data_IF_927700964191
#
_entry.id   IF_927700964191
#
_cell.length_a   1.000
_cell.length_b   1.000
_cell.length_c   1.000
_cell.angle_alpha   90.00
_cell.angle_beta   90.00
_cell.angle_gamma   90.00
#
_symmetry.space_group_name_H-M   'P 1'
#
loop_
_entity.id
_entity.type
_entity.pdbx_description
1 polymer ?
#
# COMPACT_ATOMS: atom_id res chain seq x y z
N UNK A 1 -2.65 -12.44 -30.91
CA UNK A 1 -2.61 -11.44 -29.57
C UNK A 1 -1.89 -11.76 -28.39
N UNK A 2 -1.82 -10.95 -27.22
CA UNK A 2 -0.75 -10.61 -25.98
C UNK A 2 -1.76 -11.89 -25.28
N UNK A 3 -0.90 -12.58 -24.66
CA UNK A 3 -1.42 -13.63 -23.42
C UNK A 3 -2.34 -13.27 -22.07
N UNK A 4 -1.50 -11.86 -22.30
CA UNK A 4 -2.20 -10.73 -20.87
C UNK A 4 -2.78 -9.96 -21.20
N UNK A 5 -3.69 -9.69 -22.58
CA UNK A 5 -4.83 -8.84 -22.87
C UNK A 5 -5.83 -10.18 -22.46
N UNK A 6 -6.89 -9.28 -21.85
CA UNK A 6 -8.39 -10.21 -21.64
C UNK A 6 -9.30 -9.16 -21.89
N UNK A 7 -9.79 -9.63 -23.03
CA UNK A 7 -11.14 -9.10 -23.84
C UNK A 7 -12.77 -8.89 -23.12
N UNK A 8 -12.13 -9.39 -22.65
CA UNK A 8 -13.99 -9.15 -21.71
C UNK A 8 -12.98 -8.19 -19.98
N UNK A 9 -12.11 -8.37 -19.93
CA UNK A 9 -11.83 -6.82 -18.43
C UNK A 9 -12.72 -5.72 -19.40
N UNK A 10 -13.38 -5.45 -18.23
CA UNK A 10 -14.43 -4.08 -18.02
C UNK A 10 -13.88 -3.60 -16.78
N UNK A 11 -12.99 -4.19 -15.90
CA UNK A 11 -13.06 -3.36 -14.84
C UNK A 11 -11.93 -2.93 -14.83
N UNK A 12 -11.69 -1.50 -13.94
CA UNK A 12 -10.35 -1.01 -14.07
C UNK A 12 -10.21 -0.07 -15.29
N UNK A 13 -10.52 0.32 -16.10
CA UNK A 13 -10.36 0.78 -17.64
C UNK A 13 -10.71 2.30 -17.40
N UNK A 14 -9.69 3.12 -17.92
CA UNK A 14 -10.16 4.57 -17.90
C UNK A 14 -10.91 4.89 -19.11
N UNK A 15 -11.77 5.78 -19.18
CA UNK A 15 -12.94 6.40 -20.25
C UNK A 15 -13.00 7.86 -20.18
N UNK A 16 -12.52 7.95 -20.97
CA UNK A 16 -12.34 9.63 -20.88
C UNK A 16 -13.98 10.36 -21.08
N UNK A 17 -14.60 9.37 -21.39
CA UNK A 17 -16.35 10.21 -20.95
C UNK A 17 -17.48 9.64 -20.05
N UNK A 18 -15.94 8.60 -19.17
CA UNK A 18 -16.98 8.85 -17.65
C UNK A 18 -17.01 9.91 -16.95
N UNK A 19 -18.16 9.97 -16.29
CA UNK A 19 -18.36 11.51 -15.47
C UNK A 19 -17.51 10.51 -13.94
N UNK A 20 -17.60 10.02 -13.90
CA UNK A 20 -17.45 9.36 -12.64
C UNK A 20 -15.85 9.24 -12.12
N UNK A 21 -15.46 9.22 -10.96
CA UNK A 21 -14.12 9.67 -10.64
C UNK A 21 -13.22 8.38 -11.11
N UNK A 22 -12.12 8.30 -11.37
CA UNK A 22 -11.25 7.24 -11.63
C UNK A 22 -10.80 6.70 -10.78
N UNK A 23 -10.42 5.58 -10.08
CA UNK A 23 -9.73 4.71 -9.21
C UNK A 23 -8.77 4.39 -9.58
N UNK A 24 -7.45 5.35 -8.76
CA UNK A 24 -5.64 5.11 -9.47
C UNK A 24 -5.28 4.72 -7.78
N UNK A 25 -5.13 3.16 -7.63
CA UNK A 25 -4.10 2.77 -6.42
C UNK A 25 -2.53 3.48 -6.74
N UNK A 26 -2.00 3.50 -6.10
CA UNK A 26 -0.39 3.67 -5.57
C UNK A 26 0.27 2.76 -6.43
N UNK A 27 0.26 1.56 -6.57
CA UNK A 27 0.81 0.40 -7.63
C UNK A 27 1.04 0.92 -9.38
N UNK A 28 -0.46 1.73 -9.36
CA UNK A 28 -0.95 1.95 -10.72
C UNK A 28 -0.11 3.18 -11.10
N UNK A 29 -0.05 4.01 -10.25
CA UNK A 29 0.69 5.46 -10.19
C UNK A 29 2.64 5.44 -10.37
N UNK A 30 3.08 3.61 -9.06
CA UNK A 30 4.06 3.55 -9.70
C UNK A 30 4.58 2.83 -11.39
N UNK A 31 3.47 2.18 -11.75
CA UNK A 31 3.40 1.87 -13.00
C UNK A 31 3.96 3.23 -14.30
N UNK A 32 2.59 4.25 -13.76
CA UNK A 32 2.71 5.13 -14.54
C UNK A 32 4.49 5.81 -14.70
N UNK A 33 5.09 5.78 -13.51
CA UNK A 33 6.73 6.72 -13.75
C UNK A 33 7.48 5.75 -13.99
N UNK A 34 7.61 4.48 -13.44
CA UNK A 34 8.04 3.35 -14.30
C UNK A 34 8.02 3.17 -15.43
N UNK A 35 6.92 2.93 -16.58
CA UNK A 35 6.90 3.06 -18.07
C UNK A 35 5.02 3.48 -18.13
N UNK A 36 5.37 4.87 -18.76
CA UNK A 36 3.74 5.29 -19.16
C UNK A 36 3.17 4.62 -19.93
N UNK A 37 3.91 3.62 -21.02
CA UNK A 37 3.11 3.35 -21.99
C UNK A 37 2.87 2.03 -21.64
N UNK A 38 3.56 0.94 -20.30
CA UNK A 38 2.89 -0.16 -19.58
C UNK A 38 1.44 0.05 -19.41
N UNK A 39 1.84 1.58 -18.32
CA UNK A 39 -0.01 2.08 -18.04
C UNK A 39 -0.64 2.04 -18.27
N UNK A 40 -0.56 3.13 -20.09
CA UNK A 40 -1.72 3.14 -20.66
C UNK A 40 -2.34 1.91 -21.50
N UNK A 41 -1.24 0.64 -21.60
CA UNK A 41 -1.87 -0.35 -22.08
C UNK A 41 -2.88 -1.06 -21.20
N UNK A 42 -2.19 -0.87 -19.97
CA UNK A 42 -3.11 -1.44 -18.65
C UNK A 42 -4.50 -1.02 -18.57
N UNK A 43 -3.98 0.47 -18.70
CA UNK A 43 -5.16 0.91 -17.83
C UNK A 43 -6.33 1.61 -18.70
N UNK A 44 -5.86 1.49 -20.52
CA UNK A 44 -6.91 1.90 -21.49
C UNK A 44 -6.90 1.01 -22.39
N UNK A 45 -6.14 -0.06 -22.21
CA UNK A 45 -6.38 -1.33 -23.65
C UNK A 45 -6.44 -2.45 -22.62
N UNK A 46 -6.66 -2.77 -21.44
CA UNK A 46 -7.11 -3.96 -20.55
C UNK A 46 -5.30 -4.80 -21.16
N UNK A 47 -4.52 -4.70 -21.54
CA UNK A 47 -3.30 -5.05 -21.71
C UNK A 47 -2.31 -4.97 -20.30
N UNK A 48 -2.58 -6.26 -19.44
CA UNK A 48 -1.42 -6.22 -18.13
C UNK A 48 -0.41 -6.61 -18.38
N UNK A 49 0.44 -6.28 -17.65
CA UNK A 49 2.19 -6.58 -17.32
C UNK A 49 1.87 -7.92 -16.99
N UNK A 50 3.20 -8.69 -17.78
CA UNK A 50 3.28 -10.34 -17.13
C UNK A 50 3.21 -10.33 -15.41
N UNK A 51 2.91 -11.48 -14.50
CA UNK A 51 2.87 -11.26 -13.34
C UNK A 51 4.18 -11.31 -13.20
N UNK A 52 4.55 -11.25 -11.71
CA UNK A 52 6.03 -11.06 -10.99
C UNK A 52 5.80 -12.63 -10.25
N UNK A 53 7.29 -12.24 -9.79
CA UNK A 53 7.63 -13.70 -8.56
C UNK A 53 6.49 -12.94 -7.22
N UNK A 54 6.04 -14.49 -7.00
CA UNK A 54 4.91 -14.65 -6.14
C UNK A 54 6.10 -13.99 -4.47
N UNK A 55 5.63 -13.08 -3.73
CA UNK A 55 6.03 -12.56 -2.25
C UNK A 55 5.59 -13.35 -0.95
N UNK A 56 5.60 -14.65 -1.11
CA UNK A 56 4.85 -14.88 -0.42
C UNK A 56 4.97 -15.15 1.55
N UNK A 57 6.57 -15.34 1.51
CA UNK A 57 7.66 -14.95 2.94
C UNK A 57 7.45 -13.52 2.99
N UNK A 58 7.32 -12.50 2.93
CA UNK A 58 7.27 -11.13 2.91
C UNK A 58 5.86 -10.70 3.50
N UNK A 59 4.96 -11.49 2.64
CA UNK A 59 3.48 -11.15 3.06
C UNK A 59 3.35 -12.12 4.05
N UNK A 60 3.70 -12.95 4.42
CA UNK A 60 3.56 -13.81 5.69
C UNK A 60 4.49 -12.95 6.77
N UNK A 61 5.25 -12.19 6.81
CA UNK A 61 6.00 -11.54 8.02
C UNK A 61 5.10 -10.55 8.02
N UNK A 62 4.40 -9.39 7.04
CA UNK A 62 3.65 -8.51 7.23
C UNK A 62 2.33 -8.65 8.02
N UNK A 63 1.81 -9.86 7.61
CA UNK A 63 0.77 -10.40 8.84
C UNK A 63 1.07 -10.62 9.88
N UNK A 64 1.91 -11.23 10.28
CA UNK A 64 2.63 -11.17 12.03
C UNK A 64 2.63 -10.05 12.41
N UNK A 65 3.72 -8.98 11.92
CA UNK A 65 3.93 -7.94 12.15
C UNK A 65 2.48 -7.72 12.40
N UNK A 66 1.61 -7.16 11.47
CA UNK A 66 0.25 -6.33 12.08
C UNK A 66 -0.55 -7.47 13.18
N UNK A 67 -0.87 -8.38 13.72
CA UNK A 67 -0.92 -9.13 14.66
C UNK A 67 -0.37 -8.75 15.61
N UNK A 68 1.11 -8.63 15.67
CA UNK A 68 1.87 -8.49 17.13
C UNK A 68 1.62 -7.04 17.96
N UNK A 69 1.74 -6.07 16.56
CA UNK A 69 1.49 -4.83 17.21
C UNK A 69 0.00 -4.71 17.25
N UNK A 70 -1.35 -5.13 16.92
CA UNK A 70 -2.41 -5.42 17.50
C UNK A 70 -2.64 -5.44 18.60
N UNK A 71 -1.93 -6.62 19.30
CA UNK A 71 -1.93 -7.47 20.77
C UNK A 71 -1.04 -5.57 21.46
N UNK A 72 -0.26 -5.32 21.02
CA UNK A 72 0.07 -3.97 22.22
C UNK A 72 -0.82 -2.78 21.72
N UNK A 73 -1.37 -2.71 20.55
CA UNK A 73 -2.46 -1.97 20.58
C UNK A 73 -3.78 -1.89 21.54
N UNK A 74 -3.98 -3.40 21.66
CA UNK A 74 -4.99 -3.14 22.21
C UNK A 74 -4.94 -3.09 24.15
N UNK A 75 -3.52 -3.90 24.35
CA UNK A 75 -3.42 -3.09 25.75
C UNK A 75 -2.79 -2.28 25.86
N UNK A 76 -2.74 -1.10 25.08
CA UNK A 76 -1.99 0.13 24.89
C UNK A 76 -0.68 -0.17 26.10
N UNK A 77 0.36 -1.01 25.13
CA UNK A 77 1.45 -0.91 25.17
C UNK A 77 2.56 -0.71 24.17
N UNK A 78 4.04 -0.27 24.51
CA UNK A 78 4.63 -0.32 23.14
C UNK A 78 5.05 -1.72 22.99
N UNK A 79 5.27 -1.77 21.48
CA UNK A 79 5.52 -2.62 20.91
C UNK A 79 7.43 -2.77 21.40
N UNK A 80 8.31 -3.66 21.67
CA UNK A 80 9.91 -4.22 22.04
C UNK A 80 10.70 -2.75 21.09
N UNK A 81 10.42 -3.35 19.59
CA UNK A 81 10.86 -2.59 18.68
C UNK A 81 10.56 -1.35 18.67
N UNK A 82 9.83 -0.62 19.42
CA UNK A 82 9.57 0.93 19.30
C UNK A 82 11.00 1.22 20.57
N UNK A 83 10.37 0.73 21.18
CA UNK A 83 11.41 1.31 22.75
C UNK A 83 13.10 0.60 22.29
N UNK A 84 13.47 -0.74 21.43
CA UNK A 84 14.78 -0.34 20.88
C UNK A 84 15.49 0.34 20.40
N UNK A 85 14.35 0.85 19.30
CA UNK A 85 14.70 1.72 18.22
C UNK A 85 14.66 2.98 18.76
N UNK A 86 13.98 3.41 19.91
CA UNK A 86 13.96 5.06 20.10
C UNK A 86 13.05 5.44 19.89
N UNK A 87 12.32 5.08 19.05
CA UNK A 87 10.70 5.63 18.49
C UNK A 87 9.65 6.28 18.96
N UNK A 88 9.27 7.79 18.84
CA UNK A 88 8.61 8.13 19.56
C UNK A 88 6.73 8.39 18.79
N UNK A 89 6.61 7.21 19.28
CA UNK A 89 5.06 6.90 18.83
C UNK A 89 4.87 5.64 19.13
N UNK A 90 3.72 4.91 19.30
CA UNK A 90 3.08 3.92 19.82
C UNK A 90 2.14 3.56 18.62
N UNK A 91 1.44 1.99 18.29
CA UNK A 91 0.28 1.88 17.98
C UNK A 91 -1.00 2.31 18.26
N UNK A 92 -1.45 3.41 17.27
CA UNK A 92 -3.00 4.13 17.36
C UNK A 92 -3.74 3.53 16.99
N UNK A 93 -5.36 3.62 18.16
CA UNK A 93 -6.62 2.99 17.84
C UNK A 93 -7.49 3.64 17.16
N UNK A 94 -7.77 2.65 15.66
CA UNK A 94 -8.26 3.99 14.76
C UNK A 94 -9.32 3.00 14.19
N UNK A 95 -10.76 3.58 14.41
CA UNK A 95 -11.56 2.88 13.56
C UNK A 95 -11.90 2.56 12.25
N UNK A 96 -10.96 2.94 11.53
CA UNK A 96 -11.24 3.10 10.03
C UNK A 96 -9.75 2.06 9.81
N UNK A 97 -8.84 1.52 10.51
CA UNK A 97 -7.56 0.57 10.50
C UNK A 97 -7.60 -0.24 9.39
N UNK A 98 -8.62 -0.96 10.25
CA UNK A 98 -8.56 -2.33 9.34
C UNK A 98 -9.56 -2.29 7.85
N UNK A 99 -10.21 -1.13 7.53
CA UNK A 99 -10.56 -0.63 6.45
C UNK A 99 -9.16 -0.09 5.24
N UNK A 100 -8.81 0.98 6.14
CA UNK A 100 -7.08 1.27 5.55
C UNK A 100 -6.03 0.22 5.27
N UNK A 101 -6.64 -0.60 5.71
CA UNK A 101 -5.28 -2.02 5.69
C UNK A 101 -5.69 -2.92 4.30
N UNK A 102 -7.06 -2.82 4.33
CA UNK A 102 -7.32 -3.46 2.99
C UNK A 102 -6.99 -3.20 1.42
N UNK A 103 -6.11 -4.10 1.07
CA UNK A 103 -5.80 -3.35 -0.36
C UNK A 103 -6.90 -3.15 -1.53
N UNK A 104 -8.14 -3.27 -1.18
CA UNK A 104 -9.28 -3.16 -2.32
C UNK A 104 -9.74 -1.89 -1.72
N UNK A 105 -9.83 -1.56 -0.33
CA UNK A 105 -10.27 -0.19 0.55
C UNK A 105 -9.64 0.58 0.60
N UNK A 106 -8.60 0.62 1.46
CA UNK A 106 -7.52 1.26 1.70
C UNK A 106 -7.75 2.93 1.89
N UNK A 107 -6.84 3.86 2.07
CA UNK A 107 -7.14 5.08 2.13
C UNK A 107 -7.35 5.61 0.85
N UNK A 108 -8.64 6.67 1.15
CA UNK A 108 -9.12 7.49 -0.56
C UNK A 108 -9.35 8.64 -0.51
N UNK A 109 -8.74 9.08 -1.88
CA UNK A 109 -8.41 10.95 -1.36
C UNK A 109 -9.04 10.96 -2.97
N UNK A 110 -9.93 11.95 -2.96
CA UNK A 110 -10.55 12.24 -4.59
C UNK A 110 -9.47 14.19 -4.90
N UNK A 111 -9.13 13.91 -5.84
CA UNK A 111 -8.07 15.25 -6.31
C UNK A 111 -9.35 15.24 -7.74
N UNK A 112 -9.69 16.45 -6.95
CA UNK A 112 -11.02 17.00 -7.39
C UNK A 112 -10.66 18.13 -9.28
N UNK A 113 -9.15 18.58 -9.07
CA UNK A 113 -8.54 18.52 -10.25
C UNK A 113 -9.01 17.55 -11.75
N UNK A 114 -8.29 16.46 -11.21
CA UNK A 114 -8.33 15.46 -12.64
C UNK A 114 -9.69 14.28 -12.49
N UNK A 115 -10.35 14.44 -11.30
CA UNK A 115 -11.37 13.51 -10.95
C UNK A 115 -10.75 12.13 -10.77
N UNK A 116 -9.54 12.14 -10.26
CA UNK A 116 -8.94 10.85 -10.04
C UNK A 116 -9.13 10.56 -8.40
N UNK A 117 -9.60 9.23 -7.73
CA UNK A 117 -9.51 8.66 -6.42
C UNK A 117 -8.37 8.30 -6.31
N UNK A 118 -7.07 8.75 -5.53
CA UNK A 118 -5.73 8.20 -5.45
C UNK A 118 -6.31 7.49 -4.16
N UNK A 119 -6.06 6.11 -4.48
CA UNK A 119 -6.24 5.08 -3.04
C UNK A 119 -4.58 4.17 -2.89
N UNK A 120 -4.56 3.48 -1.68
CA UNK A 120 -3.63 2.27 -1.12
C UNK A 120 -3.89 2.17 0.58
N UNK A 121 -3.46 1.13 0.58
CA UNK A 121 -3.28 0.26 1.60
C UNK A 121 -2.00 0.72 2.19
N UNK A 122 -2.59 1.06 3.76
CA UNK A 122 -1.67 1.05 4.67
C UNK A 122 -0.96 -0.22 5.79
N UNK A 123 0.08 -0.13 5.85
CA UNK A 123 0.19 -1.32 7.11
C UNK A 123 -0.36 -1.12 8.61
N UNK A 124 0.02 -0.10 8.98
CA UNK A 124 -0.44 0.76 9.99
C UNK A 124 -0.19 1.94 10.46
N UNK A 125 -1.29 2.10 11.30
CA UNK A 125 -1.27 3.80 12.01
C UNK A 125 -0.50 4.20 13.62
N UNK A 126 0.32 4.73 13.30
CA UNK A 126 0.92 5.26 14.57
C UNK A 126 0.78 6.66 14.87
N UNK A 127 0.27 6.93 16.54
CA UNK A 127 0.78 7.78 17.15
C UNK A 127 1.85 8.56 17.65
N UNK A 128 2.33 9.42 17.45
CA UNK A 128 3.48 10.42 18.40
C UNK A 128 3.23 11.00 19.58
N UNK A 129 4.40 11.27 20.40
CA UNK A 129 3.71 12.02 21.61
C UNK A 129 3.23 13.81 21.66
N UNK A 130 3.09 14.19 20.09
CA UNK A 130 2.13 15.18 19.83
C UNK A 130 1.02 15.09 18.95
N UNK A 131 0.36 13.98 19.52
CA UNK A 131 -1.04 13.27 18.68
C UNK A 131 -1.20 13.42 17.40
N UNK A 132 0.32 13.31 16.59
CA UNK A 132 0.50 13.29 14.98
C UNK A 132 0.47 12.07 14.41
N UNK A 133 -0.45 11.60 13.44
CA UNK A 133 -0.85 10.44 12.80
C UNK A 133 0.75 10.07 12.11
N UNK A 134 1.42 8.99 12.43
CA UNK A 134 2.11 8.29 11.36
C UNK A 134 1.64 7.16 11.05
N UNK A 135 2.01 7.05 9.82
CA UNK A 135 1.69 6.01 8.62
C UNK A 135 2.81 4.88 8.37
N UNK A 136 2.93 3.62 8.26
CA UNK A 136 4.01 2.88 8.92
C UNK A 136 3.66 1.80 7.56
N UNK A 137 4.90 1.68 6.92
CA UNK A 137 5.08 0.25 5.64
C UNK A 137 6.03 -0.72 6.52
N UNK A 138 5.93 -2.02 6.48
CA UNK A 138 6.39 -3.16 7.17
C UNK A 138 7.16 -3.63 5.97
N UNK A 139 8.58 -3.41 5.78
CA UNK A 139 9.54 -4.04 4.87
C UNK A 139 10.32 -5.49 5.43
N UNK A 140 10.24 -6.56 4.80
CA UNK A 140 11.29 -7.69 4.77
C UNK A 140 12.20 -7.87 4.16
N UNK A 141 12.99 -8.27 4.66
CA UNK A 141 14.36 -8.45 3.14
C UNK A 141 14.73 -9.51 3.57
N UNK A 142 15.22 -10.68 2.28
CA UNK A 142 15.90 -11.75 2.61
C UNK A 142 17.57 -11.66 2.85
N UNK A 143 18.63 -9.57 3.15
CA UNK A 143 19.65 -9.80 3.20
C UNK A 143 20.13 -10.29 4.88
N UNK A 144 21.12 -11.26 4.25
CA UNK A 144 22.17 -11.38 5.45
C UNK A 144 22.68 -10.21 6.19
N UNK A 145 22.02 -9.70 7.15
CA UNK A 145 22.96 -8.20 7.55
C UNK A 145 21.67 -7.57 8.66
N UNK A 146 22.48 -6.40 9.22
CA UNK A 146 21.88 -5.67 9.53
C UNK A 146 21.40 -4.16 8.71
N UNK A 147 20.35 -3.78 8.56
CA UNK A 147 19.61 -2.87 7.43
C UNK A 147 19.98 -1.44 8.40
N UNK A 148 21.28 -0.65 8.13
CA UNK A 148 21.37 0.89 8.74
C UNK A 148 20.75 1.57 8.25
N UNK A 149 19.79 1.88 7.24
CA UNK A 149 19.45 2.82 6.06
C UNK A 149 18.42 1.87 5.28
N UNK A 150 17.67 2.72 4.44
CA UNK A 150 16.43 2.67 3.98
C UNK A 150 17.38 2.40 2.35
N UNK A 151 18.10 3.25 1.62
CA UNK A 151 18.78 4.00 1.08
C UNK A 151 20.12 2.75 0.61
N UNK A 152 19.97 1.50 1.55
CA UNK A 152 21.36 0.63 1.32
C UNK A 152 21.01 -0.84 0.31
N UNK A 153 20.19 -0.30 -0.71
CA UNK A 153 19.84 -1.29 -1.69
C UNK A 153 20.91 -2.09 -2.81
#
# INVERSE_FOLDING_TARGET
MSQYYNSKRTRNLFKPADKEPFKLSRSKIDLFVECPRCFYLDRRLGVGRPPGFPFSLNSAVDTLLKQEFDVHRARGTNHPLIEKYGVNAHPAAHKQLNDWRENFVGIQYLHKTTNLIITGAIDDLWINSRDEYIVVDYKSTAKAGQIIALDQD
#
